data_IF_458751989205
#
_entry.id   IF_458751989205
#
_cell.length_a   1.000
_cell.length_b   1.000
_cell.length_c   1.000
_cell.angle_alpha   90.00
_cell.angle_beta   90.00
_cell.angle_gamma   90.00
#
_symmetry.space_group_name_H-M   'P 1'
#
loop_
_entity.id
_entity.type
_entity.pdbx_description
1 polymer ?
#
# COMPACT_ATOMS: atom_id res chain seq x y z
N UNK A 1 7.85 12.70 -12.76
CA UNK A 1 6.56 12.23 -12.56
C UNK A 1 6.38 12.42 -10.77
N UNK A 2 5.56 12.43 -10.17
CA UNK A 2 5.88 11.92 -8.43
C UNK A 2 4.86 10.94 -8.73
N UNK A 3 4.95 9.46 -8.17
CA UNK A 3 4.62 8.69 -7.87
C UNK A 3 2.88 9.01 -7.49
N UNK A 4 2.75 10.03 -6.52
CA UNK A 4 1.36 10.23 -6.70
C UNK A 4 0.72 10.90 -7.77
N UNK A 5 1.19 11.65 -8.38
CA UNK A 5 0.73 11.96 -9.56
C UNK A 5 0.43 10.99 -10.92
N UNK A 6 0.93 10.09 -11.00
CA UNK A 6 0.53 8.46 -11.76
C UNK A 6 -0.61 8.36 -10.81
N UNK A 7 -0.56 7.88 -9.83
CA UNK A 7 -1.87 7.13 -9.19
C UNK A 7 -3.11 7.61 -9.20
N UNK A 8 -3.37 9.18 -9.27
CA UNK A 8 -4.30 10.05 -9.90
C UNK A 8 -5.02 10.14 -10.83
N UNK A 9 -3.44 9.81 -12.07
CA UNK A 9 -3.82 9.57 -13.39
C UNK A 9 -4.82 8.59 -13.40
N UNK A 10 -3.67 6.85 -13.03
CA UNK A 10 -4.79 5.88 -13.56
C UNK A 10 -6.40 5.64 -12.65
N UNK A 11 -6.59 6.72 -11.90
CA UNK A 11 -8.00 6.52 -11.09
C UNK A 11 -8.80 7.39 -12.20
N UNK A 12 -8.15 8.47 -12.91
CA UNK A 12 -9.06 9.13 -13.71
C UNK A 12 -8.94 8.53 -14.82
N UNK A 13 -8.03 7.36 -15.82
CA UNK A 13 -8.12 6.86 -16.70
C UNK A 13 -8.92 5.50 -16.53
N UNK A 14 -9.48 5.00 -15.39
CA UNK A 14 -9.73 4.38 -14.76
C UNK A 14 -11.92 4.24 -15.15
N UNK A 15 -11.90 5.06 -14.09
CA UNK A 15 -13.44 6.08 -13.99
C UNK A 15 -14.05 6.39 -15.62
N UNK A 16 -12.86 6.91 -16.20
CA UNK A 16 -13.37 7.41 -17.79
C UNK A 16 -13.48 6.17 -18.78
N UNK A 17 -12.62 4.75 -18.57
CA UNK A 17 -12.69 3.56 -19.70
C UNK A 17 -14.12 2.71 -18.82
N UNK A 18 -14.56 2.71 -17.72
CA UNK A 18 -15.37 2.39 -16.88
C UNK A 18 -16.75 3.26 -17.44
N UNK A 19 -16.82 4.32 -17.51
CA UNK A 19 -17.95 4.78 -17.83
C UNK A 19 -18.07 4.83 -19.27
N UNK A 20 -17.30 5.21 -20.07
CA UNK A 20 -17.34 5.11 -21.97
C UNK A 20 -17.36 4.10 -22.34
N UNK A 21 -16.36 3.00 -21.74
CA UNK A 21 -16.89 1.38 -22.04
C UNK A 21 -18.13 0.50 -22.38
N UNK A 22 -19.05 1.01 -21.91
CA UNK A 22 -20.64 0.91 -21.36
C UNK A 22 -20.70 -0.68 -21.69
N UNK A 23 -19.89 -1.44 -20.67
CA UNK A 23 -19.85 -2.73 -20.88
C UNK A 23 -21.04 -3.44 -19.92
N UNK A 24 -21.39 -4.46 -20.25
CA UNK A 24 -22.19 -5.25 -19.40
C UNK A 24 -21.67 -6.04 -18.25
N UNK A 25 -20.56 -6.19 -18.19
CA UNK A 25 -19.31 -6.77 -17.43
C UNK A 25 -18.19 -6.22 -17.55
N UNK A 26 -17.89 -5.06 -17.22
CA UNK A 26 -16.64 -4.08 -16.98
C UNK A 26 -15.34 -5.05 -16.52
N UNK A 27 -15.29 -5.91 -15.70
CA UNK A 27 -14.19 -6.18 -14.48
C UNK A 27 -13.45 -6.99 -15.34
N UNK A 28 -13.02 -7.62 -16.57
CA UNK A 28 -12.34 -8.29 -17.36
C UNK A 28 -11.29 -6.94 -17.92
N UNK A 29 -11.93 -5.88 -18.30
CA UNK A 29 -10.78 -5.27 -19.11
C UNK A 29 -10.01 -4.15 -18.41
N UNK A 30 -10.62 -4.26 -16.86
CA UNK A 30 -10.43 -3.05 -15.65
C UNK A 30 -9.39 -3.24 -15.16
N UNK A 31 -9.10 -5.10 -15.05
CA UNK A 31 -7.92 -5.85 -14.14
C UNK A 31 -6.89 -5.29 -14.04
N UNK A 32 -5.89 -5.09 -15.55
CA UNK A 32 -4.74 -4.00 -15.44
C UNK A 32 -4.87 -2.64 -14.97
N UNK A 33 -5.91 -2.14 -14.97
CA UNK A 33 -5.99 -0.93 -13.62
C UNK A 33 -5.40 -0.94 -11.98
N UNK A 34 -6.68 -2.45 -11.59
CA UNK A 34 -6.53 -2.24 -10.13
C UNK A 34 -5.25 -2.97 -10.45
N UNK A 35 -4.62 -3.79 -10.63
CA UNK A 35 -2.98 -4.61 -10.75
C UNK A 35 -2.05 -3.39 -10.25
N UNK A 36 -1.82 -2.17 -11.60
CA UNK A 36 -1.21 -1.35 -11.48
C UNK A 36 -1.35 0.05 -10.32
N UNK A 37 -2.84 0.12 -9.88
CA UNK A 37 -3.25 0.53 -8.52
C UNK A 37 -2.74 0.26 -7.35
N UNK A 38 -3.09 -1.23 -7.53
CA UNK A 38 -2.51 -1.92 -5.94
C UNK A 38 -1.09 -1.74 -5.74
N UNK A 39 -0.46 -2.01 -6.86
CA UNK A 39 1.66 -1.71 -6.92
C UNK A 39 1.94 -0.68 -6.68
N UNK A 40 1.08 0.62 -6.99
CA UNK A 40 1.81 1.83 -7.02
C UNK A 40 1.52 2.33 -5.39
N UNK A 41 0.32 1.81 -4.98
CA UNK A 41 -0.04 2.24 -3.31
C UNK A 41 0.80 1.30 -2.96
N UNK A 42 1.03 0.16 -2.56
CA UNK A 42 1.82 -0.26 -1.92
C UNK A 42 3.13 0.74 -2.33
N UNK A 43 3.82 0.77 -3.19
CA UNK A 43 5.51 1.25 -3.30
C UNK A 43 5.27 2.46 -2.68
N UNK A 44 3.89 3.95 -2.73
CA UNK A 44 3.64 4.95 -2.04
C UNK A 44 3.78 4.84 -0.84
N UNK A 45 2.80 4.01 -0.02
CA UNK A 45 2.98 3.36 1.17
C UNK A 45 4.33 2.60 1.81
N UNK A 46 4.86 2.38 1.17
CA UNK A 46 6.73 1.86 1.63
C UNK A 46 7.53 3.00 1.80
N UNK A 47 7.26 3.81 0.39
CA UNK A 47 7.99 4.88 0.52
C UNK A 47 7.91 6.07 2.06
N UNK A 48 6.58 6.07 2.26
CA UNK A 48 5.66 6.72 3.82
C UNK A 48 6.14 6.09 4.87
N UNK A 49 6.16 4.77 5.21
CA UNK A 49 6.52 3.88 6.34
C UNK A 49 8.22 4.25 6.53
N UNK A 50 9.48 4.18 5.20
CA UNK A 50 10.45 4.15 5.20
C UNK A 50 11.25 5.46 5.39
N UNK A 51 10.26 6.82 5.23
CA UNK A 51 10.35 7.83 5.53
C UNK A 51 10.11 8.42 6.58
N UNK A 52 9.07 8.15 7.58
CA UNK A 52 8.39 7.84 8.86
C UNK A 52 9.54 7.24 9.83
N UNK A 53 10.41 6.36 9.18
CA UNK A 53 10.79 4.93 10.41
C UNK A 53 10.02 3.82 11.36
N UNK A 54 8.35 4.04 10.41
CA UNK A 54 7.65 2.82 11.06
C UNK A 54 8.52 1.32 10.90
N UNK A 55 7.94 0.71 12.07
CA UNK A 55 8.96 -0.60 12.10
C UNK A 55 7.39 -1.46 12.30
N UNK A 56 7.72 -2.70 11.87
CA UNK A 56 6.20 -3.77 11.64
C UNK A 56 6.86 -4.89 12.89
N UNK A 57 6.08 -5.77 13.62
CA UNK A 57 6.66 -6.81 14.58
C UNK A 57 6.57 -7.79 13.42
N UNK A 58 7.47 -8.37 13.54
CA UNK A 58 7.96 -10.11 12.46
C UNK A 58 6.79 -11.08 12.86
N UNK A 59 5.87 -11.24 14.48
CA UNK A 59 5.69 -11.88 14.77
C UNK A 59 3.99 -11.95 14.56
N UNK A 60 3.46 -10.54 14.49
CA UNK A 60 1.99 -10.33 14.79
C UNK A 60 1.90 -9.09 13.23
N UNK A 61 2.68 -8.52 13.07
CA UNK A 61 2.62 -7.57 11.90
C UNK A 61 2.09 -6.07 11.97
N UNK A 62 1.62 -6.25 13.76
CA UNK A 62 1.54 -4.98 13.93
C UNK A 62 2.53 -3.59 14.04
N UNK A 63 2.42 -2.28 14.06
CA UNK A 63 2.96 -1.33 13.79
C UNK A 63 4.40 -1.02 15.37
N UNK A 64 5.01 -1.08 15.39
CA UNK A 64 5.80 -0.77 16.74
C UNK A 64 6.25 0.37 16.75
N UNK A 65 5.80 1.16 18.11
CA UNK A 65 6.65 2.39 18.23
C UNK A 65 7.87 2.69 18.35
N UNK A 66 8.38 3.64 18.19
CA UNK A 66 9.98 4.18 17.69
C UNK A 66 10.37 4.03 19.09
N UNK A 67 11.48 2.75 18.88
CA UNK A 67 12.32 2.38 19.87
C UNK A 67 11.37 1.47 21.29
N UNK A 68 10.35 1.05 20.91
CA UNK A 68 9.68 -0.67 21.28
C UNK A 68 10.70 -1.65 21.27
N UNK A 69 10.90 -2.37 22.43
CA UNK A 69 11.91 -3.33 23.06
C UNK A 69 10.93 -4.91 22.65
N UNK A 70 9.53 -4.64 23.08
CA UNK A 70 8.54 -5.87 23.34
C UNK A 70 7.21 -5.03 22.44
N UNK A 71 6.85 -6.21 21.37
CA UNK A 71 5.36 -5.61 20.44
C UNK A 71 4.32 -5.43 21.79
N UNK A 72 3.51 -4.66 21.59
CA UNK A 72 2.72 -3.98 22.65
C UNK A 72 1.30 -4.71 22.35
N UNK A 73 1.23 -5.84 21.27
CA UNK A 73 0.27 -6.44 20.84
C UNK A 73 0.50 -8.10 20.97
N UNK A 74 1.44 -8.72 20.66
CA UNK A 74 1.82 -9.75 21.49
C UNK A 74 2.78 -10.26 22.07
N UNK A 75 3.23 -9.10 22.47
CA UNK A 75 4.27 -9.31 23.67
C UNK A 75 6.10 -9.98 23.37
N UNK A 76 5.88 -10.08 21.67
CA UNK A 76 7.28 -10.62 21.56
C UNK A 76 8.28 -9.18 21.67
N UNK A 77 9.57 -9.91 21.34
CA UNK A 77 11.03 -8.96 21.94
C UNK A 77 11.02 -8.85 20.33
N UNK A 78 11.33 -7.27 19.92
CA UNK A 78 11.12 -6.81 18.78
C UNK A 78 12.32 -6.22 18.58
N UNK A 79 12.83 -6.28 19.48
CA UNK A 79 14.83 -5.50 19.29
C UNK A 79 15.62 -5.96 20.25
N UNK A 80 16.78 -6.31 20.13
CA UNK A 80 17.34 -7.08 20.91
C UNK A 80 18.48 -7.81 20.45
N UNK A 81 19.19 -7.48 19.64
CA UNK A 81 21.05 -8.05 19.17
C UNK A 81 21.63 -8.00 20.50
N UNK A 82 21.65 -8.84 20.97
CA UNK A 82 23.03 -9.34 22.16
C UNK A 82 24.08 -10.12 21.24
#
# INVERSE_FOLDING_TARGET
MKLSDELEKLYRDLGKEYYEGGFEDPLPQLLGYFDKITKLRNELQTEQDSAEGLRFCTQCGCELEKGAVFCGNCGCKVGGNE
#
